data_IF_633933068240
#
_entry.id   IF_633933068240
#
_cell.length_a   1.000
_cell.length_b   1.000
_cell.length_c   1.000
_cell.angle_alpha   90.00
_cell.angle_beta   90.00
_cell.angle_gamma   90.00
#
_symmetry.space_group_name_H-M   'P 1'
#
loop_
_entity.id
_entity.type
_entity.pdbx_description
1 polymer ?
#
# COMPACT_ATOMS: atom_id res chain seq x y z
N UNK A 1 -14.67 -12.92 8.06
CA UNK A 1 -13.40 -13.21 7.38
C UNK A 1 -13.31 -12.65 6.41
N UNK A 2 -12.46 -11.05 6.07
CA UNK A 2 -12.42 -10.81 4.72
C UNK A 2 -11.78 -11.34 4.08
N UNK A 3 -12.07 -12.08 3.23
CA UNK A 3 -10.83 -12.76 2.23
C UNK A 3 -10.47 -12.30 1.59
N UNK A 4 -9.52 -11.98 1.77
CA UNK A 4 -8.11 -11.17 0.95
C UNK A 4 -7.93 -11.77 -0.14
N UNK A 5 -8.71 -10.59 -1.10
CA UNK A 5 -8.71 -10.97 -2.71
C UNK A 5 -7.29 -11.12 -3.11
N UNK A 6 -6.70 -12.40 -4.10
CA UNK A 6 -5.31 -12.18 -4.16
C UNK A 6 -4.83 -11.31 -5.20
N UNK A 7 -3.81 -11.14 -4.95
CA UNK A 7 -2.72 -9.88 -5.94
C UNK A 7 -2.85 -10.21 -7.50
N UNK A 8 -2.95 -10.86 -7.69
CA UNK A 8 -3.17 -11.44 -9.17
C UNK A 8 -4.40 -12.06 -9.58
N UNK A 9 -5.05 -11.46 -10.14
CA UNK A 9 -6.33 -12.07 -11.02
C UNK A 9 -5.37 -12.47 -12.52
N UNK A 10 -5.26 -13.75 -12.57
CA UNK A 10 -4.81 -14.36 -13.68
C UNK A 10 -5.86 -14.73 -14.81
N UNK A 11 -7.14 -15.25 -13.95
CA UNK A 11 -8.53 -15.05 -15.07
C UNK A 11 -9.22 -14.36 -15.24
N UNK A 12 -9.31 -13.47 -14.31
CA UNK A 12 -10.51 -12.07 -14.01
C UNK A 12 -9.58 -10.62 -14.86
N UNK A 13 -8.93 -11.17 -15.75
CA UNK A 13 -8.14 -9.61 -16.33
C UNK A 13 -8.41 -8.63 -17.10
N UNK A 14 -10.13 -9.06 -17.29
CA UNK A 14 -10.93 -7.94 -18.43
C UNK A 14 -10.66 -8.29 -19.73
N UNK A 15 -11.57 -7.81 -20.21
CA UNK A 15 -11.03 -7.90 -22.07
C UNK A 15 -10.07 -6.39 -22.85
N UNK A 16 -9.43 -6.65 -23.84
CA UNK A 16 -8.45 -5.69 -24.03
C UNK A 16 -9.30 -4.75 -24.07
N UNK A 17 -10.34 -4.79 -24.90
CA UNK A 17 -10.99 -3.71 -25.49
C UNK A 17 -11.70 -2.84 -23.80
N UNK A 18 -11.41 -3.17 -23.05
CA UNK A 18 -12.28 -2.98 -21.77
C UNK A 18 -11.07 -2.03 -21.09
N UNK A 19 -9.57 -2.59 -21.72
CA UNK A 19 -8.74 -1.99 -21.23
C UNK A 19 -7.84 -0.74 -21.94
N UNK A 20 -8.40 -0.29 -23.27
CA UNK A 20 -8.23 0.50 -24.13
C UNK A 20 -9.15 1.21 -23.92
N UNK A 21 -10.50 0.92 -23.65
CA UNK A 21 -11.34 2.57 -23.06
C UNK A 21 -10.98 3.07 -21.69
N UNK A 22 -10.78 1.66 -20.91
CA UNK A 22 -9.80 2.76 -19.61
C UNK A 22 -8.53 3.68 -19.98
N UNK A 23 -8.06 3.22 -20.63
CA UNK A 23 -7.01 4.28 -20.97
C UNK A 23 -7.03 5.45 -21.44
N UNK A 24 -7.97 5.33 -22.89
CA UNK A 24 -8.69 6.43 -23.28
C UNK A 24 -9.34 7.31 -22.54
N UNK A 25 -10.62 7.03 -22.22
CA UNK A 25 -11.29 7.33 -20.53
C UNK A 25 -10.24 8.50 -19.89
N UNK A 26 -9.41 7.69 -19.60
CA UNK A 26 -8.19 8.77 -18.38
C UNK A 26 -7.57 9.59 -19.22
N UNK A 27 -7.13 9.55 -20.75
CA UNK A 27 -6.85 10.93 -21.48
C UNK A 27 -7.77 11.85 -21.61
N UNK A 28 -9.15 11.17 -21.90
CA UNK A 28 -10.18 12.41 -22.25
C UNK A 28 -10.64 13.03 -20.68
N UNK A 29 -10.73 12.32 -19.85
CA UNK A 29 -11.01 12.83 -18.51
C UNK A 29 -9.77 13.73 -17.93
N UNK A 30 -8.77 13.54 -18.12
CA UNK A 30 -7.41 14.16 -17.09
C UNK A 30 -6.20 14.83 -18.23
N UNK A 31 -6.81 14.80 -19.52
CA UNK A 31 -5.73 15.25 -20.27
C UNK A 31 -6.39 15.88 -21.43
N UNK A 32 -5.94 15.82 -22.29
CA UNK A 32 -6.45 16.39 -23.81
C UNK A 32 -6.93 15.33 -24.85
N UNK A 33 -7.13 14.04 -24.45
CA UNK A 33 -8.22 13.36 -25.15
C UNK A 33 -6.60 12.64 -25.71
N UNK A 34 -5.29 12.76 -26.16
CA UNK A 34 -3.88 12.37 -26.44
C UNK A 34 -3.08 11.66 -25.10
N UNK A 35 -2.93 12.89 -24.08
CA UNK A 35 -2.15 12.16 -23.69
C UNK A 35 -2.39 13.27 -22.35
N UNK A 36 -1.92 12.86 -20.95
CA UNK A 36 -2.27 12.92 -19.39
C UNK A 36 -1.39 13.49 -18.84
N UNK A 37 -1.26 14.27 -17.69
CA UNK A 37 -0.24 14.02 -16.55
C UNK A 37 -0.35 13.03 -15.43
N UNK A 38 0.91 11.96 -14.99
CA UNK A 38 0.74 11.25 -14.10
C UNK A 38 0.16 12.00 -12.57
N UNK A 39 -0.67 11.08 -12.21
CA UNK A 39 -1.93 11.60 -10.80
C UNK A 39 -0.52 11.85 -9.41
N UNK A 40 0.71 10.88 -9.48
CA UNK A 40 2.00 11.07 -8.41
C UNK A 40 3.08 12.01 -8.83
N UNK A 41 3.40 12.25 -10.30
CA UNK A 41 4.49 12.57 -10.70
C UNK A 41 4.69 13.93 -12.18
N UNK A 42 5.43 14.76 -12.33
CA UNK A 42 5.03 15.37 -13.87
C UNK A 42 5.30 14.95 -15.02
N UNK A 43 5.11 13.87 -14.95
CA UNK A 43 5.89 12.96 -16.31
C UNK A 43 3.99 12.92 -17.06
N UNK A 44 4.32 13.19 -18.14
CA UNK A 44 3.39 13.22 -18.93
C UNK A 44 3.07 11.44 -19.92
N UNK A 45 1.95 10.95 -20.09
CA UNK A 45 1.78 10.12 -20.25
C UNK A 45 0.49 10.31 -21.61
N UNK A 46 0.85 8.98 -22.26
CA UNK A 46 -0.08 9.19 -23.90
C UNK A 46 -0.67 7.71 -23.53
N UNK A 47 -1.38 7.01 -24.55
CA UNK A 47 -2.03 5.67 -24.36
C UNK A 47 -1.38 4.24 -24.53
N UNK A 48 0.25 4.50 -24.26
CA UNK A 48 1.06 3.08 -24.31
C UNK A 48 1.55 3.23 -22.79
N UNK A 49 2.05 4.02 -22.59
CA UNK A 49 2.83 4.78 -21.10
C UNK A 49 2.13 4.94 -19.99
N UNK A 50 0.42 5.21 -20.01
CA UNK A 50 -0.46 5.21 -19.27
C UNK A 50 -0.89 3.80 -18.27
N UNK A 51 -0.70 3.72 -17.58
CA UNK A 51 -1.10 2.73 -16.26
C UNK A 51 -2.92 2.87 -15.37
N UNK A 52 -3.52 2.22 -15.27
CA UNK A 52 -4.93 2.64 -14.46
C UNK A 52 -4.44 2.46 -13.02
N UNK A 53 -4.51 2.95 -12.51
CA UNK A 53 -3.95 2.50 -11.11
C UNK A 53 -5.41 2.83 -10.43
N UNK A 54 -5.75 2.16 -9.38
CA UNK A 54 -7.11 2.37 -8.32
C UNK A 54 -7.06 3.22 -7.24
N UNK A 55 -7.81 4.14 -7.05
CA UNK A 55 -7.63 5.01 -6.40
C UNK A 55 -9.10 5.48 -6.45
N UNK A 56 -9.62 6.18 -4.81
CA UNK A 56 -9.00 6.29 -3.33
C UNK A 56 -8.65 4.49 -2.84
N UNK A 57 -9.78 3.53 -3.14
CA UNK A 57 -10.00 2.29 -3.02
C UNK A 57 -8.75 1.36 -4.40
N UNK A 58 -7.71 0.86 -3.45
CA UNK A 58 -6.78 0.12 -4.03
C UNK A 58 -7.54 -1.48 -4.19
N UNK A 59 -6.93 -1.98 -5.37
CA UNK A 59 -7.18 -3.53 -5.64
C UNK A 59 -7.18 -4.27 -4.66
N UNK A 60 -6.69 -4.58 -3.83
CA UNK A 60 -6.12 -5.47 -2.59
C UNK A 60 -7.09 -4.89 -1.68
N UNK A 61 -7.90 -3.83 -1.62
CA UNK A 61 -8.59 -3.25 -0.45
C UNK A 61 -10.04 -3.27 -1.26
N UNK A 62 -10.45 -4.06 -2.46
CA UNK A 62 -11.43 -4.35 -2.54
C UNK A 62 -11.99 -3.62 -3.77
N UNK A 63 -11.04 -1.80 -4.21
CA UNK A 63 -11.14 -1.15 -5.72
C UNK A 63 -11.39 -1.78 -6.65
N UNK A 64 -12.49 -0.87 -7.16
CA UNK A 64 -12.83 -1.50 -8.72
C UNK A 64 -12.09 -0.65 -9.88
N UNK A 65 -11.97 -1.30 -10.87
CA UNK A 65 -11.84 0.01 -12.42
C UNK A 65 -13.10 0.80 -12.51
N UNK A 66 -13.91 1.26 -11.74
CA UNK A 66 -14.93 2.26 -11.80
C UNK A 66 -14.42 3.75 -12.07
N UNK A 67 -14.99 4.52 -13.22
CA UNK A 67 -14.34 5.70 -13.46
C UNK A 67 -13.74 6.01 -12.21
N UNK A 68 -15.17 6.92 -11.04
CA UNK A 68 -14.56 7.60 -9.77
C UNK A 68 -13.63 6.63 -8.75
N UNK A 69 -13.39 5.37 -9.49
CA UNK A 69 -11.90 4.70 -8.18
C UNK A 69 -10.74 4.54 -9.09
N UNK A 70 -10.42 5.24 -10.62
CA UNK A 70 -9.26 5.04 -11.34
C UNK A 70 -8.88 6.24 -11.87
N UNK A 71 -7.19 6.83 -12.15
CA UNK A 71 -6.89 7.62 -12.04
C UNK A 71 -5.26 7.32 -13.06
N UNK A 72 -4.90 8.14 -13.55
CA UNK A 72 -4.10 7.65 -14.37
C UNK A 72 -2.61 8.42 -13.74
N UNK A 73 -1.99 6.86 -13.81
CA UNK A 73 -0.75 6.46 -13.31
C UNK A 73 0.85 6.33 -14.49
N UNK A 74 1.95 6.52 -14.20
CA UNK A 74 2.98 6.06 -14.57
C UNK A 74 3.64 4.95 -14.01
N UNK A 75 4.13 3.96 -14.76
CA UNK A 75 3.95 2.71 -14.36
C UNK A 75 4.93 2.37 -13.45
N UNK A 76 6.45 3.61 -13.32
CA UNK A 76 7.21 3.77 -11.81
C UNK A 76 6.34 4.09 -10.40
N UNK A 77 6.41 4.61 -11.19
CA UNK A 77 4.62 4.89 -9.45
C UNK A 77 3.79 4.12 -9.48
N UNK A 78 3.31 3.16 -10.03
CA UNK A 78 2.17 2.25 -9.81
C UNK A 78 2.88 1.18 -9.04
N UNK A 79 4.33 0.68 -9.75
CA UNK A 79 5.00 0.02 -9.21
C UNK A 79 5.64 -0.01 -7.44
N UNK A 80 5.91 1.57 -7.46
CA UNK A 80 6.51 2.03 -6.26
C UNK A 80 5.25 2.33 -4.98
N UNK A 81 3.72 2.28 -5.77
CA UNK A 81 2.57 2.37 -4.75
C UNK A 81 2.61 0.87 -4.12
N UNK A 82 2.96 -0.03 -5.29
CA UNK A 82 2.02 -1.47 -4.94
C UNK A 82 3.65 -1.88 -4.27
N UNK A 83 4.57 -1.59 -4.38
CA UNK A 83 5.75 -2.25 -3.57
C UNK A 83 4.96 -1.64 -1.99
N UNK A 84 5.10 -0.65 -1.51
CA UNK A 84 5.07 0.08 -0.75
C UNK A 84 3.99 -0.41 0.56
N UNK A 85 2.68 -0.70 -0.41
CA UNK A 85 1.48 -1.66 0.37
C UNK A 85 1.72 -2.98 0.54
N UNK A 86 2.43 -3.74 -0.13
CA UNK A 86 2.99 -4.80 -0.17
C UNK A 86 3.46 -4.82 0.59
N UNK A 87 4.80 -3.98 1.03
CA UNK A 87 5.79 -4.11 2.13
C UNK A 87 4.89 -3.91 3.24
N UNK A 88 3.79 -3.19 3.56
CA UNK A 88 2.76 -2.60 4.57
C UNK A 88 2.54 -3.66 5.46
N UNK A 89 1.83 -4.75 4.25
CA UNK A 89 1.13 -6.01 4.64
C UNK A 89 1.21 -7.14 4.66
N UNK A 90 2.63 -7.11 4.49
CA UNK A 90 4.19 -8.48 4.69
C UNK A 90 3.61 -8.70 6.45
N UNK A 91 3.46 -9.95 6.70
CA UNK A 91 3.18 -10.29 8.20
C UNK A 91 5.02 -9.57 8.77
N UNK A 92 4.59 -9.33 10.03
CA UNK A 92 5.41 -8.65 10.97
C UNK A 92 6.38 -9.80 11.58
N UNK A 93 7.96 -9.37 11.53
CA UNK A 93 8.86 -10.35 11.66
C UNK A 93 9.80 -9.56 13.09
N UNK A 94 10.41 -11.23 14.45
CA UNK A 94 10.98 -10.63 15.55
C UNK A 94 11.97 -9.56 14.70
N UNK A 95 12.22 -8.27 15.09
CA UNK A 95 13.45 -7.38 15.40
C UNK A 95 12.80 -6.30 13.94
N UNK A 96 11.78 -6.36 13.57
CA UNK A 96 10.71 -5.47 12.82
C UNK A 96 10.84 -4.03 13.39
N UNK A 97 10.62 -2.99 12.93
CA UNK A 97 10.42 -1.73 13.67
C UNK A 97 9.09 -0.92 13.39
N UNK A 98 8.36 -0.82 14.69
CA UNK A 98 7.16 -0.24 15.01
C UNK A 98 6.97 1.41 15.37
N UNK A 99 5.83 1.51 15.03
CA UNK A 99 5.19 2.69 15.73
C UNK A 99 3.94 2.23 16.13
N UNK A 100 3.17 2.76 17.17
CA UNK A 100 1.90 2.33 17.53
C UNK A 100 0.62 3.21 17.45
N UNK A 101 1.69 4.68 16.59
CA UNK A 101 1.24 5.52 16.24
C UNK A 101 1.43 6.42 14.98
N UNK A 102 0.67 7.10 14.14
CA UNK A 102 1.73 7.91 12.99
C UNK A 102 2.34 8.68 13.94
N UNK A 103 3.42 9.55 13.64
CA UNK A 103 4.98 9.84 14.30
C UNK A 103 5.25 9.70 15.62
N UNK A 104 4.54 8.64 16.27
CA UNK A 104 4.94 8.08 17.40
C UNK A 104 5.96 7.61 17.79
N UNK A 105 6.99 7.11 18.67
CA UNK A 105 7.85 6.57 18.91
C UNK A 105 7.96 5.04 18.25
N UNK A 106 9.63 5.01 18.08
CA UNK A 106 10.05 4.06 17.18
C UNK A 106 10.56 2.50 18.78
N UNK A 107 9.13 1.26 18.18
CA UNK A 107 9.76 0.06 19.09
C UNK A 107 9.99 -1.26 18.24
N UNK A 108 10.70 -1.95 18.61
CA UNK A 108 11.23 -3.37 18.32
C UNK A 108 10.26 -4.29 18.01
N UNK A 109 9.61 -5.09 17.24
CA UNK A 109 8.91 -6.39 17.56
C UNK A 109 9.92 -7.32 18.58
N UNK A 110 9.73 -8.15 19.32
CA UNK A 110 10.37 -9.08 20.07
C UNK A 110 9.58 -10.34 20.35
N UNK A 111 8.54 -10.41 20.49
CA UNK A 111 7.53 -11.36 20.30
C UNK A 111 6.52 -11.63 19.36
N UNK A 112 5.97 -12.68 18.46
CA UNK A 112 5.32 -12.80 17.67
C UNK A 112 4.59 -14.07 18.29
N UNK A 113 2.67 -13.80 18.68
CA UNK A 113 2.35 -14.49 19.30
C UNK A 113 1.15 -14.81 17.65
N UNK A 114 1.72 -15.76 16.26
CA UNK A 114 0.83 -16.08 15.27
C UNK A 114 -0.65 -16.31 15.12
N UNK A 115 -0.76 -17.23 16.11
CA UNK A 115 -2.35 -17.91 16.61
C UNK A 115 -3.08 -17.12 17.05
N UNK A 116 -2.63 -15.97 17.57
CA UNK A 116 -3.65 -14.49 18.37
C UNK A 116 -3.61 -13.65 17.57
N UNK A 117 -2.65 -13.53 16.41
CA UNK A 117 -2.36 -12.06 16.07
C UNK A 117 -1.39 -10.99 17.10
N UNK A 118 -0.80 -11.44 18.17
CA UNK A 118 -0.79 -10.25 18.91
C UNK A 118 0.88 -10.10 18.80
N UNK A 119 1.28 -8.96 18.73
CA UNK A 119 2.75 -8.68 18.76
C UNK A 119 3.31 -8.05 20.25
N UNK A 120 4.56 -8.48 21.04
CA UNK A 120 5.71 -7.64 21.97
C UNK A 120 6.39 -6.91 21.33
N UNK A 121 6.33 -5.55 21.82
CA UNK A 121 7.77 -4.60 21.23
C UNK A 121 8.15 -4.18 22.45
N UNK A 122 9.48 -3.80 22.69
CA UNK A 122 10.51 -2.88 23.31
C UNK A 122 10.88 -1.86 22.82
N UNK A 123 11.17 -1.23 23.38
CA UNK A 123 12.36 0.60 23.54
C UNK A 123 13.35 -0.26 23.25
N UNK A 124 14.37 0.41 23.02
CA UNK A 124 15.89 0.88 22.52
C UNK A 124 16.01 -0.22 21.21
N UNK A 125 15.04 0.35 20.02
CA UNK A 125 15.33 0.14 18.80
C UNK A 125 16.72 0.97 17.95
N UNK A 126 17.22 0.43 17.60
CA UNK A 126 18.57 0.56 16.29
C UNK A 126 17.79 1.66 15.27
N UNK A 127 17.61 3.24 16.00
CA UNK A 127 16.74 4.02 15.25
C UNK A 127 16.78 5.33 15.70
N UNK A 128 17.09 6.42 15.04
CA UNK A 128 16.71 8.11 15.58
C UNK A 128 15.42 8.31 16.62
N UNK A 129 14.91 7.75 16.45
CA UNK A 129 12.91 8.01 17.25
C UNK A 129 13.07 7.00 18.05
N UNK A 130 13.65 6.01 18.70
CA UNK A 130 13.21 5.08 19.02
C UNK A 130 13.01 5.68 20.45
N UNK A 131 12.11 4.64 21.23
CA UNK A 131 11.65 4.64 22.94
C UNK A 131 12.63 4.76 23.47
N UNK A 132 12.64 5.13 24.20
CA UNK A 132 13.33 5.02 25.60
C UNK A 132 12.89 3.67 26.53
N UNK A 133 11.34 3.95 26.88
CA UNK A 133 10.80 3.67 27.18
C UNK A 133 9.83 2.99 26.54
N UNK A 134 8.93 1.56 27.06
CA UNK A 134 7.59 1.11 26.68
C UNK A 134 7.04 1.86 27.58
N UNK A 135 5.53 2.22 27.47
CA UNK A 135 4.68 2.59 28.13
C UNK A 135 4.01 1.71 29.28
N UNK A 136 3.75 0.69 28.70
CA UNK A 136 3.18 -0.71 29.29
C UNK A 136 4.66 -1.47 28.64
N UNK A 137 5.48 -1.81 29.47
CA UNK A 137 6.05 -3.64 29.02
C UNK A 137 5.62 -4.69 28.93
N UNK A 138 4.87 -4.93 30.00
CA UNK A 138 4.16 -6.01 29.12
C UNK A 138 3.16 -6.13 28.20
N UNK A 139 2.87 -4.87 27.55
CA UNK A 139 1.05 -4.79 27.05
C UNK A 139 1.44 -5.83 25.41
N UNK A 140 0.51 -6.46 25.08
CA UNK A 140 0.42 -7.19 23.92
C UNK A 140 -0.42 -5.94 22.53
N UNK A 141 -0.04 -6.31 21.59
CA UNK A 141 -0.44 -5.17 20.41
C UNK A 141 -1.09 -6.34 19.41
N UNK A 142 -2.09 -5.96 18.76
CA UNK A 142 -2.71 -6.73 17.79
C UNK A 142 -1.64 -6.29 16.78
N UNK A 143 -1.13 -6.83 15.52
CA UNK A 143 -0.34 -7.05 14.76
C UNK A 143 -0.81 -5.97 13.41
N UNK A 144 -2.05 -5.43 13.35
CA UNK A 144 -2.74 -4.83 12.42
C UNK A 144 -2.80 -3.39 12.75
N UNK A 145 -2.50 -3.06 14.12
CA UNK A 145 -2.47 -1.62 14.62
C UNK A 145 -1.03 -1.16 14.60
N UNK A 146 -0.26 -1.78 14.44
CA UNK A 146 0.75 -1.26 14.74
C UNK A 146 1.71 -0.79 13.24
N UNK A 147 2.75 0.29 12.77
CA UNK A 147 2.85 0.66 11.46
C UNK A 147 4.24 0.20 11.54
N UNK A 148 4.47 -0.63 10.20
CA UNK A 148 5.84 -1.05 9.96
C UNK A 148 7.00 0.58 10.00
N UNK A 149 8.04 0.58 10.36
CA UNK A 149 8.76 1.41 9.97
C UNK A 149 10.25 0.66 8.97
N UNK A 150 10.06 1.58 7.96
CA UNK A 150 11.50 0.65 7.35
C UNK A 150 12.92 0.55 7.77
N UNK A 151 13.54 -0.68 7.56
CA UNK A 151 14.68 -0.65 8.62
C UNK A 151 15.92 0.45 8.04
#
# INVERSE_FOLDING_TARGET
MTVRRGTTNRNDRGSAEGRRRRRQWLLDTFGDGTTCRCSTCPTVLDFDSITVDRHPVAGVDGGTYRRGNIRPQCAPCASRQGGKMSAQRRPLRKGHMVRIRKGGKVYRVVVIDPDKGLVRIAAGAKHPDAAKRVVDGFRLYAADTLIRVPA
#
